data_IF_263265385075
#
_entry.id   IF_263265385075
#
_cell.length_a   1.000
_cell.length_b   1.000
_cell.length_c   1.000
_cell.angle_alpha   90.00
_cell.angle_beta   90.00
_cell.angle_gamma   90.00
#
_symmetry.space_group_name_H-M   'P 1'
#
loop_
_entity.id
_entity.type
_entity.pdbx_description
1 polymer ?
#
# COMPACT_ATOMS: atom_id res chain seq x y z
N UNK A 1 0.39 5.56 42.27
CA UNK A 1 0.23 4.28 42.52
C UNK A 1 0.86 3.88 40.73
N UNK A 2 1.48 3.41 40.82
CA UNK A 2 1.86 3.30 38.87
C UNK A 2 1.37 1.80 38.91
N UNK A 3 -0.02 1.12 38.18
CA UNK A 3 -0.35 -0.14 37.66
C UNK A 3 0.84 -0.93 36.97
N UNK A 4 1.16 -0.23 36.25
CA UNK A 4 2.30 -1.28 35.19
C UNK A 4 3.18 -1.87 36.04
N UNK A 5 3.93 -0.92 37.03
CA UNK A 5 4.43 -1.44 38.19
C UNK A 5 4.49 -2.79 39.06
N UNK A 6 2.98 -2.75 38.99
CA UNK A 6 2.21 -3.56 40.32
C UNK A 6 1.65 -5.09 39.44
N UNK A 7 1.59 -4.35 37.92
CA UNK A 7 1.25 -5.72 36.63
C UNK A 7 2.88 -6.50 36.54
N UNK A 8 4.09 -5.80 36.72
CA UNK A 8 5.29 -5.97 36.61
C UNK A 8 5.68 -6.74 37.76
N UNK A 9 5.70 -6.82 38.70
CA UNK A 9 5.65 -7.08 40.00
C UNK A 9 4.97 -8.55 40.38
N UNK A 10 3.49 -8.59 39.91
CA UNK A 10 2.70 -9.76 40.68
C UNK A 10 2.82 -10.99 39.70
N UNK A 11 3.04 -10.51 38.49
CA UNK A 11 3.70 -11.53 36.83
C UNK A 11 4.94 -12.30 37.55
N UNK A 12 6.00 -11.04 38.10
CA UNK A 12 6.63 -11.97 38.66
C UNK A 12 7.38 -12.98 39.94
N UNK A 13 6.08 -12.27 40.80
CA UNK A 13 5.97 -13.49 41.65
C UNK A 13 5.58 -14.53 41.72
N UNK A 14 4.43 -14.91 40.55
CA UNK A 14 3.69 -15.92 40.24
C UNK A 14 4.48 -16.54 38.78
N UNK A 15 5.70 -16.04 38.59
CA UNK A 15 6.62 -16.83 37.80
C UNK A 15 7.64 -17.34 38.79
N UNK A 16 7.89 -16.98 40.12
CA UNK A 16 8.55 -17.31 40.71
C UNK A 16 8.61 -18.34 41.18
N UNK A 17 7.08 -18.80 41.24
CA UNK A 17 6.62 -20.07 41.74
C UNK A 17 5.10 -20.13 43.14
N UNK A 18 5.21 -18.57 43.60
CA UNK A 18 4.09 -18.15 44.37
C UNK A 18 3.02 -18.08 43.95
N UNK A 19 2.40 -19.44 44.61
CA UNK A 19 1.03 -19.77 44.80
C UNK A 19 0.41 -18.46 45.17
N UNK A 20 -0.54 -18.04 44.37
CA UNK A 20 -1.22 -16.83 44.69
C UNK A 20 -2.74 -16.65 43.95
N UNK A 21 -3.62 -16.26 44.92
CA UNK A 21 -4.95 -15.81 44.34
C UNK A 21 -5.31 -14.60 44.33
N UNK A 22 -6.51 -14.00 43.85
CA UNK A 22 -7.27 -12.74 43.48
C UNK A 22 -6.78 -12.21 44.36
N UNK A 23 -7.19 -12.12 45.71
CA UNK A 23 -7.38 -11.47 46.92
C UNK A 23 -5.84 -11.06 47.14
N UNK A 24 -5.08 -12.20 46.77
CA UNK A 24 -3.82 -11.88 47.69
C UNK A 24 -2.42 -11.47 46.70
N UNK A 25 -2.82 -10.31 45.97
CA UNK A 25 -1.94 -9.59 44.87
C UNK A 25 -1.47 -8.63 45.78
N UNK A 26 -0.70 -8.22 45.57
CA UNK A 26 0.41 -7.08 46.55
C UNK A 26 1.12 -5.87 45.80
N UNK A 27 0.98 -4.86 46.31
CA UNK A 27 1.69 -3.79 45.75
C UNK A 27 2.49 -3.75 45.88
N UNK A 28 3.76 -2.38 45.90
CA UNK A 28 5.44 -2.83 45.99
C UNK A 28 5.89 -2.75 46.60
N UNK A 29 5.26 -2.33 48.12
CA UNK A 29 5.59 -2.31 49.48
C UNK A 29 5.40 -4.08 49.66
N UNK A 30 5.38 -4.98 49.00
CA UNK A 30 4.94 -6.20 49.55
C UNK A 30 3.87 -6.56 50.46
N UNK A 31 3.28 -5.41 50.78
CA UNK A 31 2.06 -5.61 51.40
C UNK A 31 0.72 -5.87 50.72
N UNK A 32 -0.19 -6.79 50.83
CA UNK A 32 -1.94 -7.12 50.20
C UNK A 32 -2.39 -5.67 49.50
N UNK A 33 -3.00 -5.82 48.51
CA UNK A 33 -3.37 -4.78 48.52
C UNK A 33 -5.31 -4.40 48.88
N UNK A 34 -5.85 -3.61 49.27
CA UNK A 34 -7.15 -3.51 49.78
C UNK A 34 -8.18 -4.39 48.37
N UNK A 35 -9.12 -4.86 48.87
CA UNK A 35 -9.95 -6.03 48.42
C UNK A 35 -10.39 -5.43 46.78
N UNK A 36 -11.05 -3.60 46.57
CA UNK A 36 -10.90 -3.36 45.43
C UNK A 36 -9.93 -3.24 44.50
N UNK A 37 -8.87 -2.92 45.38
CA UNK A 37 -7.56 -2.78 44.10
C UNK A 37 -6.74 -4.00 43.59
N UNK A 38 -7.26 -5.08 44.48
CA UNK A 38 -6.88 -6.21 43.90
C UNK A 38 -7.77 -6.65 42.91
N UNK A 39 -8.95 -6.98 43.20
CA UNK A 39 -9.90 -7.39 41.98
C UNK A 39 -9.95 -6.35 40.59
N UNK A 40 -9.60 -4.84 40.82
CA UNK A 40 -9.46 -4.08 39.60
C UNK A 40 -7.91 -4.42 39.44
N UNK A 41 -7.02 -4.95 39.90
CA UNK A 41 -5.81 -5.49 39.07
C UNK A 41 -5.79 -6.73 38.44
N UNK A 42 -6.60 -7.74 39.39
CA UNK A 42 -6.74 -8.69 38.93
C UNK A 42 -7.92 -8.83 37.41
N UNK A 43 -8.95 -8.27 37.34
CA UNK A 43 -9.39 -7.57 35.71
C UNK A 43 -8.45 -7.26 35.22
N UNK A 44 -7.54 -6.37 35.13
CA UNK A 44 -6.88 -5.82 34.00
C UNK A 44 -5.75 -6.60 33.85
N UNK A 45 -5.02 -7.61 34.81
CA UNK A 45 -4.06 -8.98 33.87
C UNK A 45 -4.92 -9.92 33.34
N UNK A 46 -6.37 -10.29 33.34
CA UNK A 46 -6.90 -11.07 32.78
C UNK A 46 -7.57 -10.98 31.73
N UNK A 47 -7.91 -9.22 31.61
CA UNK A 47 -8.22 -8.47 30.23
C UNK A 47 -7.31 -8.42 29.30
N UNK A 48 -5.96 -8.38 29.62
CA UNK A 48 -4.44 -8.08 29.10
C UNK A 48 -4.44 -10.00 28.50
N UNK A 49 -5.23 -10.74 28.84
CA UNK A 49 -4.42 -12.23 28.57
C UNK A 49 -3.49 -12.77 29.25
N UNK A 50 -2.50 -11.95 30.47
CA UNK A 50 -1.71 -12.65 31.14
C UNK A 50 -2.02 -13.31 32.06
N UNK A 51 -2.62 -13.75 32.73
CA UNK A 51 -3.44 -14.31 33.65
C UNK A 51 -4.73 -15.34 33.48
N UNK A 52 -4.90 -16.55 34.11
CA UNK A 52 -6.00 -16.93 34.27
C UNK A 52 -6.14 -17.93 35.30
N UNK A 53 -7.10 -18.22 35.78
CA UNK A 53 -7.61 -19.21 37.28
C UNK A 53 -8.03 -20.26 36.87
N UNK A 54 -7.38 -21.53 37.82
CA UNK A 54 -8.05 -22.76 38.16
C UNK A 54 -8.90 -23.35 38.74
N UNK A 55 -9.51 -24.43 38.59
CA UNK A 55 -10.89 -24.81 39.26
C UNK A 55 -10.80 -24.39 41.09
N UNK A 56 -9.75 -23.88 41.48
CA UNK A 56 -9.33 -23.54 42.93
C UNK A 56 -8.96 -22.24 43.13
N UNK A 57 -9.56 -21.35 42.14
CA UNK A 57 -9.00 -19.88 41.98
C UNK A 57 -7.69 -19.20 42.36
N UNK A 58 -6.75 -20.16 41.86
CA UNK A 58 -5.09 -19.59 41.81
C UNK A 58 -4.69 -19.08 40.21
N UNK A 59 -4.23 -18.47 40.62
CA UNK A 59 -3.71 -17.58 39.23
C UNK A 59 -2.26 -18.40 38.71
N UNK A 60 -2.40 -18.46 37.51
CA UNK A 60 -1.65 -18.81 36.60
C UNK A 60 -1.46 -18.36 35.44
N UNK A 61 0.27 -18.04 35.03
CA UNK A 61 0.54 -17.44 33.64
C UNK A 61 0.21 -18.12 32.88
N UNK A 62 -0.54 -17.26 31.60
CA UNK A 62 -0.94 -17.46 30.27
C UNK A 62 0.46 -17.02 29.28
N UNK A 63 0.94 -17.53 28.39
CA UNK A 63 2.09 -17.48 27.50
C UNK A 63 2.43 -15.87 27.24
N UNK A 64 1.53 -15.67 27.02
CA UNK A 64 1.79 -13.80 27.06
C UNK A 64 2.14 -12.97 28.09
N UNK A 65 1.98 -13.71 29.47
CA UNK A 65 2.83 -13.07 30.53
C UNK A 65 4.57 -13.47 30.55
N UNK A 66 4.70 -15.15 29.90
CA UNK A 66 6.15 -14.97 30.11
C UNK A 66 6.91 -14.50 29.09
N UNK A 67 6.12 -13.56 27.86
CA UNK A 67 6.37 -13.08 26.50
C UNK A 67 6.69 -11.66 27.18
N UNK A 68 6.02 -10.88 28.02
CA UNK A 68 6.50 -9.57 28.32
C UNK A 68 7.25 -9.98 29.58
N UNK A 69 7.33 -10.99 30.18
CA UNK A 69 8.71 -11.59 31.40
C UNK A 69 10.07 -11.10 30.49
N UNK A 70 9.87 -12.32 29.28
CA UNK A 70 11.15 -12.41 28.71
C UNK A 70 11.97 -10.78 27.58
N UNK A 71 10.55 -9.68 27.89
CA UNK A 71 10.88 -8.72 27.08
C UNK A 71 11.70 -7.71 28.35
N UNK A 72 11.79 -7.90 29.10
CA UNK A 72 12.18 -7.26 30.43
C UNK A 72 10.94 -6.41 31.68
N UNK A 73 9.63 -7.00 30.61
CA UNK A 73 8.23 -6.24 31.60
C UNK A 73 7.24 -5.81 30.69
N UNK A 74 6.39 -5.33 31.16
CA UNK A 74 5.24 -4.50 30.92
C UNK A 74 5.53 -2.93 30.21
N UNK A 75 6.14 -2.65 31.22
CA UNK A 75 6.32 -0.59 30.54
C UNK A 75 7.44 -1.18 29.19
N UNK A 76 8.00 -2.16 28.63
CA UNK A 76 9.01 -2.23 27.83
C UNK A 76 8.23 -2.80 26.69
N UNK A 77 7.16 -3.77 26.89
CA UNK A 77 6.54 -4.13 25.99
C UNK A 77 5.46 -3.14 25.38
N UNK A 78 4.77 -2.42 25.96
CA UNK A 78 3.66 -1.55 25.96
C UNK A 78 4.40 -0.48 25.25
N UNK A 79 5.80 0.22 25.44
CA UNK A 79 6.47 1.10 24.43
C UNK A 79 6.70 0.29 23.17
N UNK A 80 7.30 -0.93 23.52
CA UNK A 80 7.71 -1.43 21.70
C UNK A 80 6.02 -1.94 21.07
N UNK A 81 5.23 -1.99 22.22
CA UNK A 81 3.86 -2.16 20.48
C UNK A 81 3.52 -0.77 20.44
N UNK A 82 3.33 0.40 21.10
CA UNK A 82 3.06 1.41 20.58
C UNK A 82 4.38 1.90 19.52
N UNK A 83 5.01 1.80 19.62
CA UNK A 83 5.96 1.44 18.73
C UNK A 83 5.89 1.31 17.53
N UNK A 84 5.57 -0.43 17.26
CA UNK A 84 5.09 -1.24 16.23
C UNK A 84 3.71 -0.73 15.30
N UNK A 85 2.91 -0.30 16.17
CA UNK A 85 1.36 0.47 15.96
C UNK A 85 1.76 1.68 15.55
N UNK A 86 2.75 2.88 15.56
CA UNK A 86 3.17 4.12 14.77
C UNK A 86 4.01 3.34 13.26
N UNK A 87 5.37 2.65 13.67
CA UNK A 87 5.65 1.97 12.51
C UNK A 87 4.81 1.81 11.32
N UNK A 88 3.47 1.25 11.68
CA UNK A 88 2.75 -0.14 10.93
C UNK A 88 1.26 1.64 10.28
N UNK A 89 1.31 2.14 10.85
CA UNK A 89 0.76 3.45 10.64
C UNK A 89 1.25 4.37 9.65
N UNK A 90 2.53 4.44 9.79
CA UNK A 90 3.26 5.26 8.62
C UNK A 90 3.82 4.48 7.59
N UNK A 91 3.80 2.73 7.68
CA UNK A 91 3.99 1.76 6.34
C UNK A 91 2.64 2.02 5.94
N UNK A 92 1.72 2.22 6.35
CA UNK A 92 -0.02 1.95 5.43
C UNK A 92 0.05 3.22 4.74
N UNK A 93 0.35 4.42 5.60
CA UNK A 93 0.25 6.01 5.08
C UNK A 93 0.91 5.56 3.43
N UNK A 94 2.62 5.18 3.91
CA UNK A 94 3.39 5.70 2.62
C UNK A 94 2.82 4.08 1.80
N UNK A 95 1.92 3.04 1.71
CA UNK A 95 1.72 2.08 0.43
C UNK A 95 0.81 2.79 -0.03
N UNK A 96 -0.46 3.64 0.87
CA UNK A 96 -1.57 4.47 0.06
C UNK A 96 -1.11 5.79 -0.92
N UNK A 97 0.28 5.98 -0.44
CA UNK A 97 0.65 7.24 -1.51
C UNK A 97 0.95 6.51 -2.38
N UNK A 98 1.74 5.64 -2.08
CA UNK A 98 2.46 5.10 -3.47
C UNK A 98 1.04 4.28 -4.45
N UNK A 99 0.48 3.67 -3.88
CA UNK A 99 -1.29 3.69 -4.85
C UNK A 99 -2.05 3.93 -5.45
N UNK A 100 -1.84 5.67 -4.74
CA UNK A 100 -2.23 6.92 -5.69
C UNK A 100 -1.25 7.09 -6.47
N UNK A 101 -0.14 7.01 -6.34
CA UNK A 101 0.81 8.23 -7.35
C UNK A 101 1.28 6.78 -8.34
N UNK A 102 1.15 5.32 -8.23
CA UNK A 102 1.02 4.35 -9.16
C UNK A 102 -0.31 4.91 -10.69
N UNK A 103 -1.53 5.06 -9.87
CA UNK A 103 -2.51 5.12 -10.21
C UNK A 103 -2.27 6.51 -11.06
N UNK A 104 -1.90 7.38 -11.00
CA UNK A 104 -1.71 8.30 -11.81
C UNK A 104 -0.55 8.11 -12.62
N UNK A 105 0.21 7.58 -12.47
CA UNK A 105 1.51 7.04 -13.83
C UNK A 105 0.59 6.43 -14.52
N UNK A 106 0.06 5.43 -14.12
CA UNK A 106 -1.02 4.55 -15.38
C UNK A 106 -1.92 5.31 -16.04
N UNK A 107 -2.57 6.26 -15.48
CA UNK A 107 -3.33 7.10 -16.36
C UNK A 107 -2.24 7.66 -17.22
N UNK A 108 -1.32 8.70 -17.09
CA UNK A 108 -0.10 9.11 -17.65
C UNK A 108 -0.29 8.37 -19.01
N UNK A 109 0.49 6.92 -18.08
CA UNK A 109 0.73 6.29 -19.75
C UNK A 109 -0.20 6.16 -20.50
N UNK A 110 -0.98 5.94 -20.14
CA UNK A 110 -2.41 5.83 -21.10
C UNK A 110 -2.69 6.54 -21.61
N UNK A 111 -2.84 7.87 -21.65
CA UNK A 111 -2.35 9.01 -22.59
C UNK A 111 -1.80 9.02 -23.22
N UNK A 112 -0.11 9.25 -22.44
CA UNK A 112 0.77 8.95 -24.16
C UNK A 112 0.66 8.47 -24.76
N UNK A 113 0.27 7.00 -24.43
CA UNK A 113 0.18 6.10 -25.39
C UNK A 113 -1.15 6.03 -26.58
N UNK A 114 -2.06 7.21 -26.01
CA UNK A 114 -3.11 7.26 -26.88
C UNK A 114 -2.37 8.90 -27.93
N UNK A 115 -2.05 9.31 -27.07
CA UNK A 115 -1.49 10.50 -27.90
C UNK A 115 -0.78 9.98 -29.40
N UNK A 116 0.25 8.79 -28.65
CA UNK A 116 1.47 8.14 -30.11
C UNK A 116 0.38 7.60 -30.99
N UNK A 117 -0.55 6.99 -30.58
CA UNK A 117 -1.53 6.21 -31.39
C UNK A 117 -2.47 7.61 -32.76
N UNK A 118 -2.53 8.73 -31.81
CA UNK A 118 -2.96 9.66 -32.73
C UNK A 118 -1.60 9.94 -33.56
N UNK A 119 -0.83 10.56 -33.55
CA UNK A 119 0.43 10.39 -34.10
C UNK A 119 0.44 9.63 -35.16
N UNK A 120 1.03 8.80 -34.85
CA UNK A 120 0.50 7.55 -35.86
C UNK A 120 -0.41 7.34 -36.98
N UNK A 121 -1.51 7.49 -36.55
CA UNK A 121 -2.57 8.12 -37.73
C UNK A 121 -2.56 9.16 -38.70
N UNK A 122 -1.26 10.06 -37.65
CA UNK A 122 -1.50 11.62 -38.78
C UNK A 122 -0.38 10.86 -39.73
N UNK A 123 0.68 10.73 -39.10
CA UNK A 123 1.78 9.86 -40.10
C UNK A 123 1.05 9.15 -41.46
N UNK A 124 0.67 8.19 -41.19
CA UNK A 124 0.09 7.25 -42.09
C UNK A 124 -0.87 8.28 -42.90
N UNK A 125 -1.83 9.00 -42.69
CA UNK A 125 -2.78 9.58 -43.39
C UNK A 125 -1.78 10.39 -44.71
N UNK A 126 -0.84 11.37 -43.88
CA UNK A 126 -0.20 12.05 -44.44
C UNK A 126 0.91 11.11 -45.53
N UNK A 127 1.58 10.11 -45.12
CA UNK A 127 2.21 9.14 -46.22
C UNK A 127 0.86 8.72 -47.16
N UNK A 128 -0.18 8.22 -46.85
CA UNK A 128 -1.40 8.27 -47.95
C UNK A 128 -1.19 8.84 -49.06
N UNK A 129 -1.36 10.14 -48.56
CA UNK A 129 -1.49 11.81 -49.17
C UNK A 129 -0.17 11.93 -49.64
N UNK A 130 1.01 11.90 -49.34
CA UNK A 130 1.94 11.73 -49.96
C UNK A 130 2.37 11.05 -51.53
N UNK A 131 2.02 9.46 -51.22
CA UNK A 131 1.75 8.54 -52.46
C UNK A 131 0.55 9.02 -53.32
N UNK A 132 -0.59 9.19 -52.97
CA UNK A 132 -1.16 9.50 -54.04
C UNK A 132 -1.10 11.09 -54.75
N UNK A 133 -0.31 11.94 -54.39
CA UNK A 133 0.28 13.34 -55.02
C UNK A 133 1.05 12.57 -55.78
N UNK A 134 2.13 11.49 -55.64
CA UNK A 134 3.42 11.58 -56.55
C UNK A 134 2.66 10.44 -57.53
N UNK A 135 1.75 9.55 -57.18
CA UNK A 135 1.19 8.91 -58.28
C UNK A 135 -0.16 10.33 -59.16
N UNK A 136 -0.61 11.25 -58.36
CA UNK A 136 -1.21 12.17 -59.14
C UNK A 136 -0.16 12.48 -60.66
N UNK A 137 0.76 13.37 -60.13
CA UNK A 137 1.95 13.95 -60.82
C UNK A 137 2.38 12.99 -61.90
N UNK A 138 2.62 11.54 -61.95
CA UNK A 138 2.68 10.55 -62.74
C UNK A 138 1.67 10.65 -64.05
N UNK A 139 0.29 10.75 -63.08
CA UNK A 139 -0.31 10.43 -63.97
C UNK A 139 -0.76 11.95 -65.14
N UNK A 140 -0.43 13.05 -64.22
CA UNK A 140 -0.52 14.29 -65.19
C UNK A 140 0.32 14.23 -66.22
N UNK A 141 1.53 14.08 -66.00
CA UNK A 141 2.68 13.73 -66.92
C UNK A 141 2.05 13.42 -68.31
N UNK A 142 1.66 11.99 -68.00
CA UNK A 142 1.19 11.13 -69.21
C UNK A 142 -0.01 12.12 -69.96
N UNK A 143 -1.15 12.45 -69.33
CA UNK A 143 -2.33 13.22 -69.99
C UNK A 143 -1.84 14.34 -70.81
N UNK A 144 -0.38 14.91 -70.20
CA UNK A 144 0.09 16.71 -71.00
C UNK A 144 0.56 16.13 -72.21
N UNK A 145 1.30 14.93 -72.07
CA UNK A 145 2.23 14.10 -73.44
C UNK A 145 0.84 13.68 -74.07
N UNK A 146 -0.18 13.18 -73.91
CA UNK A 146 -1.13 12.88 -74.99
C UNK A 146 -2.01 13.93 -75.43
N UNK A 147 -2.17 15.22 -74.59
CA UNK A 147 -3.21 16.04 -75.15
C UNK A 147 -2.39 17.07 -76.35
N UNK A 148 -0.86 17.34 -76.14
CA UNK A 148 -0.07 17.81 -76.85
C UNK A 148 0.22 17.14 -77.83
N UNK A 149 0.08 15.67 -78.02
CA UNK A 149 0.29 15.00 -79.53
C UNK A 149 -0.85 15.05 -79.95
N UNK A 150 -1.95 15.17 -79.34
CA UNK A 150 -3.02 15.38 -80.05
C UNK A 150 -3.39 16.76 -80.93
N UNK A 151 -3.07 17.91 -80.08
CA UNK A 151 -2.74 19.29 -80.49
C UNK A 151 -1.83 19.29 -81.91
N UNK A 152 -0.95 18.99 -81.73
CA UNK A 152 0.02 19.07 -82.84
C UNK A 152 -0.17 17.86 -83.73
N UNK A 153 -1.04 17.09 -83.96
CA UNK A 153 -1.84 16.56 -84.73
C UNK A 153 -2.80 17.40 -85.60
N UNK A 154 -3.47 18.05 -84.88
CA UNK A 154 -4.44 18.88 -85.11
C UNK A 154 -3.39 20.17 -85.79
N UNK A 155 -2.79 20.75 -85.39
CA UNK A 155 -1.67 22.12 -86.10
C UNK A 155 -1.48 21.38 -87.20
N UNK A 156 -0.81 20.00 -87.28
CA UNK A 156 -0.22 19.77 -88.76
C UNK A 156 -1.64 19.80 -89.60
N UNK A 157 -2.86 18.69 -89.01
CA UNK A 157 -3.46 18.84 -90.48
C UNK A 157 -4.29 19.88 -91.01
N UNK A 158 -4.43 21.04 -89.86
CA UNK A 158 -4.74 22.50 -90.68
C UNK A 158 -3.41 23.39 -91.62
N UNK A 159 -1.98 22.86 -91.43
CA UNK A 159 -0.79 23.56 -91.83
C UNK A 159 -0.73 22.81 -93.43
N UNK A 160 -1.68 21.16 -93.33
CA UNK A 160 -1.11 20.34 -94.65
C UNK A 160 -2.65 20.57 -95.75
N UNK A 161 -3.32 21.18 -95.04
CA UNK A 161 -4.76 21.09 -96.04
C UNK A 161 -4.44 22.73 -96.24
#
# INVERSE_FOLDING_TARGET
>A
MNVNELIDFNINRINNGEDVRELELKGLDKKTLSNSMCSTLFKKLRSESLIDTDQNDRIYLLSRAYEIINYGGWNKYIKKSEKEKIELIHKNDAKEKLEIDNLKLQKEAFEYQKSIRIKEDQIRNLTSDNLRLGNWDIRFRWYIALISFIIGFIIKYFIDN
#
